data_IF_778445919314
#
_entry.id   IF_778445919314
#
_cell.length_a   1.000
_cell.length_b   1.000
_cell.length_c   1.000
_cell.angle_alpha   90.00
_cell.angle_beta   90.00
_cell.angle_gamma   90.00
#
_symmetry.space_group_name_H-M   'P 1'
#
loop_
_entity.id
_entity.type
_entity.pdbx_description
1 polymer ?
#
# COMPACT_ATOMS: atom_id res chain seq x y z
N UNK A 1 17.94 -12.65 -9.90
CA UNK A 1 18.06 -12.79 -8.50
C UNK A 1 16.89 -12.18 -7.46
N UNK A 2 17.49 -11.08 -7.60
CA UNK A 2 16.53 -10.12 -6.08
C UNK A 2 14.97 -9.91 -6.51
N UNK A 3 15.02 -9.58 -8.33
CA UNK A 3 13.28 -9.20 -8.49
C UNK A 3 12.46 -10.46 -7.92
N UNK A 4 12.76 -11.78 -7.61
CA UNK A 4 12.34 -13.26 -7.57
C UNK A 4 11.82 -12.90 -6.31
N UNK A 5 12.74 -12.58 -5.29
CA UNK A 5 12.70 -12.59 -4.04
C UNK A 5 11.84 -11.20 -3.54
N UNK A 6 11.77 -10.62 -4.40
CA UNK A 6 10.57 -9.16 -4.05
C UNK A 6 9.17 -9.55 -4.35
N UNK A 7 8.81 -10.24 -5.33
CA UNK A 7 7.97 -10.40 -5.85
C UNK A 7 6.79 -11.47 -5.00
N UNK A 8 7.85 -12.26 -4.31
CA UNK A 8 7.20 -13.54 -3.13
C UNK A 8 6.98 -12.71 -1.47
N UNK A 9 7.95 -11.62 -1.84
CA UNK A 9 7.77 -11.01 -0.17
C UNK A 9 6.60 -10.25 -0.50
N UNK A 10 6.56 -9.18 -1.62
CA UNK A 10 5.03 -8.65 -1.47
C UNK A 10 4.21 -9.16 -1.77
N UNK A 11 4.08 -10.54 -2.15
CA UNK A 11 2.82 -11.38 -2.39
C UNK A 11 2.51 -11.90 -0.74
N UNK A 12 3.66 -12.10 0.06
CA UNK A 12 3.20 -12.49 1.50
C UNK A 12 3.26 -11.64 2.48
N UNK A 13 3.77 -10.05 2.34
CA UNK A 13 3.23 -9.02 2.76
C UNK A 13 2.01 -8.89 2.48
N UNK A 14 1.28 -8.52 1.64
CA UNK A 14 -0.40 -9.01 1.47
C UNK A 14 -1.47 -10.00 1.98
N UNK A 15 -0.51 -11.05 1.82
CA UNK A 15 -1.44 -12.30 2.26
C UNK A 15 -1.52 -12.01 3.98
N UNK A 16 -0.02 -12.05 4.60
CA UNK A 16 -0.30 -11.73 6.17
C UNK A 16 -1.00 -9.95 6.16
N UNK A 17 -0.98 -8.86 5.57
CA UNK A 17 -1.86 -8.03 6.62
C UNK A 17 -3.89 -8.45 5.97
N UNK A 18 -4.06 -9.05 4.82
CA UNK A 18 -5.22 -9.86 4.76
C UNK A 18 -5.62 -10.89 6.07
N UNK A 19 -4.53 -11.80 5.97
CA UNK A 19 -5.04 -12.79 7.14
C UNK A 19 -5.20 -12.39 8.68
N UNK A 20 -4.19 -10.96 9.10
CA UNK A 20 -4.20 -10.61 10.28
C UNK A 20 -6.12 -9.51 10.59
N UNK A 21 -6.30 -8.97 9.17
CA UNK A 21 -7.63 -8.14 8.96
C UNK A 21 -8.48 -9.26 8.98
N UNK A 22 -8.77 -10.29 8.28
CA UNK A 22 -9.83 -11.16 8.75
C UNK A 22 -9.92 -11.91 10.36
N UNK A 23 -8.72 -12.29 10.56
CA UNK A 23 -8.39 -13.39 11.80
C UNK A 23 -8.98 -12.27 12.93
N UNK A 24 -8.33 -10.86 13.41
CA UNK A 24 -8.45 -10.30 14.39
C UNK A 24 -9.55 -9.21 14.59
N UNK A 25 -10.31 -9.23 13.39
CA UNK A 25 -11.39 -8.07 13.49
C UNK A 25 -12.97 -8.99 13.37
N UNK A 26 -13.16 -10.02 13.88
CA UNK A 26 -14.49 -10.69 13.60
C UNK A 26 -15.92 -9.95 14.41
N UNK A 27 -15.27 -9.55 15.01
CA UNK A 27 -16.51 -8.95 16.99
C UNK A 27 -16.21 -8.02 16.93
N UNK A 28 -17.16 -7.15 17.46
CA UNK A 28 -16.69 -6.01 18.20
C UNK A 28 -17.59 -5.79 19.15
N UNK A 29 -16.64 -5.89 20.00
CA UNK A 29 -17.46 -5.98 21.58
C UNK A 29 -17.89 -4.72 22.09
N UNK A 30 -16.99 -3.18 21.68
CA UNK A 30 -17.44 -1.79 22.22
C UNK A 30 -17.36 -1.28 20.84
N UNK A 31 -18.12 -0.32 20.75
CA UNK A 31 -18.32 0.40 19.04
C UNK A 31 -17.30 1.37 19.78
N UNK A 32 -16.46 1.66 18.32
CA UNK A 32 -15.32 2.78 18.23
C UNK A 32 -15.77 3.88 18.71
N UNK A 33 -15.10 5.06 19.36
CA UNK A 33 -15.24 6.22 19.52
C UNK A 33 -16.23 7.42 18.90
N UNK A 34 -16.35 8.32 18.55
CA UNK A 34 -17.04 9.09 17.34
C UNK A 34 -15.99 9.41 16.60
N UNK A 35 -14.75 10.21 17.17
CA UNK A 35 -14.09 10.86 16.54
C UNK A 35 -13.07 9.21 15.30
N UNK A 36 -12.94 8.17 15.68
CA UNK A 36 -12.77 7.12 15.25
C UNK A 36 -13.42 7.02 13.81
N UNK A 37 -14.95 6.71 14.34
CA UNK A 37 -15.84 6.89 13.41
C UNK A 37 -16.02 7.68 12.08
N UNK A 38 -15.71 8.99 12.71
CA UNK A 38 -15.47 10.42 11.82
C UNK A 38 -14.39 9.77 10.64
N UNK A 39 -13.94 8.98 11.14
CA UNK A 39 -12.14 8.91 9.96
C UNK A 39 -12.66 7.76 8.42
N UNK A 40 -13.78 6.79 8.89
CA UNK A 40 -14.07 5.98 7.94
C UNK A 40 -14.99 6.97 6.84
N UNK A 41 -14.64 6.95 5.60
CA UNK A 41 -15.01 6.78 4.41
C UNK A 41 -16.78 6.87 4.46
N UNK A 42 -17.19 7.47 4.11
CA UNK A 42 -18.53 8.02 3.93
C UNK A 42 -19.45 7.21 3.20
N UNK A 43 -18.86 6.82 2.33
CA UNK A 43 -19.15 5.40 1.24
C UNK A 43 -19.23 4.13 1.42
N UNK A 44 -18.62 3.70 2.61
CA UNK A 44 -18.23 2.55 2.92
C UNK A 44 -20.14 2.16 3.88
N UNK A 45 -20.63 1.37 3.18
CA UNK A 45 -21.56 0.31 3.95
C UNK A 45 -20.81 0.27 5.90
N UNK A 46 -22.11 0.61 6.73
CA UNK A 46 -21.41 0.50 7.99
C UNK A 46 -21.43 -0.87 8.14
N UNK A 47 -20.09 -1.38 8.75
CA UNK A 47 -19.18 -2.46 9.27
C UNK A 47 -19.89 -2.64 10.78
N UNK A 48 -20.66 -1.62 11.51
CA UNK A 48 -20.26 -2.39 13.00
C UNK A 48 -20.89 -3.38 13.47
N UNK A 49 -22.13 -3.69 12.51
CA UNK A 49 -22.71 -5.18 12.86
C UNK A 49 -21.56 -6.34 12.88
N UNK A 50 -22.26 -7.82 13.04
CA UNK A 50 -21.36 -9.25 13.02
C UNK A 50 -22.01 -10.01 12.16
N UNK A 51 -22.50 -9.21 11.62
CA UNK A 51 -22.83 -10.07 10.08
C UNK A 51 -21.26 -10.47 9.33
N UNK A 52 -21.64 -11.64 8.31
CA UNK A 52 -20.33 -11.90 7.49
C UNK A 52 -19.78 -10.74 6.80
N UNK A 53 -20.65 -10.23 5.99
CA UNK A 53 -20.77 -8.93 5.51
C UNK A 53 -19.81 -7.75 5.90
N UNK A 54 -20.69 -7.44 6.90
CA UNK A 54 -19.92 -6.83 7.98
C UNK A 54 -18.43 -6.56 8.55
N UNK A 55 -18.11 -8.16 8.80
CA UNK A 55 -17.12 -8.90 9.36
C UNK A 55 -15.77 -8.35 7.95
N UNK A 56 -16.53 -8.76 6.90
CA UNK A 56 -15.44 -8.58 5.66
C UNK A 56 -15.36 -7.30 5.25
N UNK A 57 -16.05 -6.51 5.18
CA UNK A 57 -16.06 -4.85 5.30
C UNK A 57 -15.00 -4.64 6.34
N UNK A 58 -14.87 -4.73 7.65
CA UNK A 58 -14.33 -4.42 8.76
C UNK A 58 -12.70 -5.15 7.99
N UNK A 59 -12.66 -5.97 7.94
CA UNK A 59 -11.16 -6.90 7.36
C UNK A 59 -10.47 -5.80 6.35
N UNK A 60 -11.78 -5.38 5.21
CA UNK A 60 -11.05 -4.33 4.24
C UNK A 60 -10.43 -3.15 4.52
N UNK A 61 -11.26 -2.40 5.56
CA UNK A 61 -11.55 -1.27 6.09
C UNK A 61 -10.10 -1.15 7.07
N UNK A 62 -9.48 -2.78 8.32
CA UNK A 62 -8.31 -2.76 8.97
C UNK A 62 -6.88 -2.98 7.33
N UNK A 63 -7.44 -3.68 6.20
CA UNK A 63 -6.22 -3.59 5.27
C UNK A 63 -5.63 -2.78 4.62
N UNK A 64 -6.68 -2.33 4.35
CA UNK A 64 -6.65 -0.34 3.79
C UNK A 64 -5.84 0.34 5.04
N UNK A 65 -6.39 0.65 5.98
CA UNK A 65 -5.66 1.24 6.75
C UNK A 65 -4.37 0.87 6.94
N UNK A 66 -3.87 -0.50 7.31
CA UNK A 66 -2.12 -0.99 7.65
C UNK A 66 -1.73 -0.86 6.14
N UNK A 67 -2.19 -0.27 4.94
CA UNK A 67 -1.58 -0.93 3.71
C UNK A 67 -1.26 0.60 3.47
N UNK A 68 -2.51 1.56 3.80
CA UNK A 68 -2.06 2.84 3.61
C UNK A 68 -1.20 3.75 4.15
N UNK A 69 -0.82 3.70 5.41
CA UNK A 69 0.43 3.56 6.90
C UNK A 69 1.22 3.02 6.06
N UNK A 70 1.56 1.79 5.78
CA UNK A 70 2.98 1.34 5.40
C UNK A 70 3.54 1.95 4.26
N UNK A 71 2.36 2.28 3.07
CA UNK A 71 2.87 2.89 1.66
C UNK A 71 3.39 4.44 2.07
N UNK A 72 2.93 5.01 3.02
CA UNK A 72 3.30 6.19 3.55
C UNK A 72 4.82 6.29 4.17
N UNK A 73 5.04 5.86 5.33
CA UNK A 73 5.54 5.73 6.12
C UNK A 73 7.01 4.95 6.07
N UNK A 74 6.61 3.53 4.99
CA UNK A 74 7.51 2.86 4.48
C UNK A 74 8.20 2.28 3.22
N UNK A 75 7.07 2.66 2.02
CA UNK A 75 7.14 2.40 0.88
C UNK A 75 7.93 4.01 0.30
N UNK A 76 8.70 4.56 1.03
CA UNK A 76 9.39 5.91 0.76
C UNK A 76 10.60 5.38 -0.09
N UNK A 77 10.95 6.57 -1.19
CA UNK A 77 12.40 5.83 -1.93
C UNK A 77 13.72 5.39 -0.88
N UNK A 78 13.51 6.53 -0.22
CA UNK A 78 14.94 7.08 1.10
C UNK A 78 14.57 6.51 2.20
N UNK A 79 14.37 7.31 3.31
CA UNK A 79 14.38 6.80 4.84
C UNK A 79 12.68 6.34 5.07
N UNK A 80 12.74 5.79 6.01
CA UNK A 80 11.50 5.60 6.48
C UNK A 80 10.97 6.92 7.17
N UNK A 81 10.07 7.19 6.77
CA UNK A 81 9.34 8.96 7.11
C UNK A 81 9.47 8.75 8.95
N UNK A 82 10.15 9.65 9.81
CA UNK A 82 10.06 9.39 11.05
C UNK A 82 9.42 10.35 11.55
N UNK A 83 8.46 11.40 10.62
CA UNK A 83 7.77 12.72 11.34
C UNK A 83 6.73 13.04 10.53
N UNK A 84 5.74 13.93 10.96
CA UNK A 84 4.72 14.14 10.01
C UNK A 84 4.59 14.35 9.04
N UNK A 85 3.46 14.58 8.01
CA UNK A 85 3.47 14.44 6.75
C UNK A 85 4.25 15.84 6.45
N UNK A 86 5.59 15.18 5.27
CA UNK A 86 6.58 16.18 4.91
C UNK A 86 7.56 16.26 5.64
N UNK A 87 8.61 15.43 5.84
CA UNK A 87 9.87 15.27 6.66
C UNK A 87 10.28 16.46 5.48
N UNK A 88 10.96 17.22 5.72
CA UNK A 88 11.76 18.29 5.19
C UNK A 88 13.23 17.54 4.22
N UNK A 89 13.61 16.49 4.87
CA UNK A 89 14.55 15.72 4.48
C UNK A 89 14.27 14.60 2.88
N UNK A 90 12.58 14.43 3.22
CA UNK A 90 12.15 13.10 2.01
C UNK A 90 12.37 13.79 0.67
N UNK A 91 11.23 15.36 0.91
CA UNK A 91 10.85 16.33 0.19
C UNK A 91 12.61 16.60 -0.69
N UNK A 92 13.49 17.08 0.18
CA UNK A 92 14.71 17.39 -0.76
C UNK A 92 15.40 16.13 -1.20
N UNK A 93 15.60 14.64 -0.74
CA UNK A 93 15.95 13.74 -1.14
C UNK A 93 15.20 13.10 -2.79
N UNK A 94 13.67 13.52 -2.56
CA UNK A 94 12.92 13.41 -3.86
C UNK A 94 13.10 14.21 -5.03
N UNK A 95 13.79 15.72 -4.93
CA UNK A 95 14.20 16.87 -5.43
C UNK A 95 15.26 16.62 -6.03
N UNK A 96 16.32 15.59 -5.13
CA UNK A 96 17.83 15.65 -5.52
C UNK A 96 17.57 14.55 -6.75
N UNK A 97 16.88 13.59 -6.29
CA UNK A 97 17.01 12.05 -7.41
C UNK A 97 16.44 12.62 -8.41
N UNK A 98 15.21 13.54 -8.22
CA UNK A 98 14.67 14.02 -9.55
C UNK A 98 15.66 14.30 -10.54
N UNK A 99 16.11 15.27 -9.98
CA UNK A 99 17.38 16.21 -10.57
C UNK A 99 18.56 15.16 -11.28
N UNK A 100 19.45 14.71 -10.15
CA UNK A 100 20.44 13.36 -10.87
C UNK A 100 19.64 12.43 -12.21
N UNK A 101 18.37 12.25 -11.81
CA UNK A 101 17.55 11.23 -12.55
C UNK A 101 17.53 11.81 -14.18
N UNK A 102 17.03 12.86 -14.11
CA UNK A 102 16.77 14.31 -15.27
C UNK A 102 18.09 13.63 -16.35
N UNK A 103 19.54 13.59 -15.63
CA UNK A 103 20.61 13.84 -15.86
C UNK A 103 21.79 12.39 -15.75
N UNK A 104 20.83 11.53 -15.56
CA UNK A 104 21.89 9.71 -15.39
C UNK A 104 21.40 9.50 -14.55
N UNK A 105 20.44 8.56 -14.78
CA UNK A 105 19.74 7.08 -13.66
C UNK A 105 20.57 6.32 -12.79
N UNK A 106 21.97 6.44 -13.67
CA UNK A 106 23.15 5.58 -12.97
C UNK A 106 23.72 6.24 -11.93
N UNK A 107 23.95 7.60 -12.37
CA UNK A 107 24.43 8.12 -10.91
C UNK A 107 23.55 8.56 -9.76
N UNK A 108 22.09 8.32 -10.38
CA UNK A 108 21.19 8.74 -9.68
C UNK A 108 20.96 7.60 -8.43
N UNK A 109 21.13 6.26 -9.13
CA UNK A 109 21.15 5.10 -8.28
C UNK A 109 22.10 4.68 -7.71
N UNK A 110 23.68 5.34 -7.96
CA UNK A 110 25.04 5.69 -7.12
C UNK A 110 24.59 6.61 -5.74
N UNK A 111 24.53 7.27 -6.01
CA UNK A 111 23.95 8.33 -5.12
C UNK A 111 22.69 7.60 -4.27
N UNK A 112 21.45 7.32 -4.76
CA UNK A 112 20.76 6.65 -3.53
C UNK A 112 21.36 5.58 -2.69
N UNK A 113 22.27 4.71 -3.67
CA UNK A 113 22.51 3.71 -2.82
C UNK A 113 23.99 3.99 -1.30
N UNK A 114 24.61 4.81 -1.61
CA UNK A 114 25.70 5.55 -0.67
C UNK A 114 24.89 6.21 -0.23
N UNK A 115 24.00 7.31 -0.27
CA UNK A 115 22.77 7.82 0.94
C UNK A 115 22.48 6.69 1.57
N UNK A 116 21.78 6.11 0.92
CA UNK A 116 21.45 4.95 2.26
C UNK A 116 22.45 4.29 2.93
N UNK A 117 23.41 3.39 2.08
CA UNK A 117 24.59 2.85 2.98
C UNK A 117 25.31 4.38 4.30
N UNK A 118 25.36 5.61 3.82
CA UNK A 118 25.51 6.73 5.06
C UNK A 118 24.51 6.22 5.83
N UNK A 119 23.49 6.39 5.54
CA UNK A 119 22.39 6.55 6.79
C UNK A 119 21.99 5.42 7.53
N UNK A 120 22.23 4.18 7.24
CA UNK A 120 22.55 2.98 7.50
C UNK A 120 23.98 2.42 8.58
N UNK A 121 24.76 2.91 8.43
CA UNK A 121 26.16 2.83 8.86
C UNK A 121 26.71 4.08 9.80
N UNK A 122 25.86 5.21 10.37
CA UNK A 122 25.85 5.55 11.22
C UNK A 122 25.88 5.34 12.20
N UNK A 123 26.69 5.61 13.52
CA UNK A 123 26.75 5.10 14.61
C UNK A 123 25.24 5.03 15.72
N UNK A 124 23.96 5.56 15.47
CA UNK A 124 22.88 5.29 15.92
C UNK A 124 21.99 4.93 15.07
N UNK A 125 22.31 4.69 13.70
CA UNK A 125 21.63 4.02 12.39
C UNK A 125 20.30 2.76 13.25
N UNK A 126 20.94 1.90 13.49
CA UNK A 126 20.37 0.75 14.54
C UNK A 126 19.52 0.94 15.46
N UNK A 127 19.08 2.07 16.14
CA UNK A 127 18.62 2.44 17.25
C UNK A 127 17.40 3.56 16.64
N UNK A 128 17.68 4.22 15.56
CA UNK A 128 16.69 4.98 14.66
C UNK A 128 15.71 4.41 13.49
N UNK A 129 16.04 3.44 13.05
CA UNK A 129 15.61 2.52 12.11
C UNK A 129 14.67 1.68 13.18
N UNK A 130 15.20 1.08 14.14
CA UNK A 130 14.46 0.58 15.59
C UNK A 130 13.39 1.15 16.04
N UNK A 131 13.81 2.09 16.38
CA UNK A 131 12.86 3.53 16.76
C UNK A 131 11.52 3.81 15.79
N UNK A 132 11.59 4.11 14.36
CA UNK A 132 11.01 4.14 13.22
C UNK A 132 9.92 3.49 13.34
N UNK A 133 10.88 2.16 12.45
CA UNK A 133 9.62 0.99 12.93
C UNK A 133 8.46 0.69 14.10
N UNK A 134 9.14 0.62 15.49
CA UNK A 134 8.52 0.90 16.79
C UNK A 134 7.40 2.13 16.08
N UNK A 135 7.41 2.95 15.77
CA UNK A 135 6.72 4.12 16.19
C UNK A 135 5.52 4.01 14.64
N UNK A 136 5.81 3.36 13.33
CA UNK A 136 4.97 2.83 12.92
C UNK A 136 4.07 1.49 12.96
N UNK A 137 4.31 0.73 13.84
CA UNK A 137 3.57 -0.21 14.26
C UNK A 137 2.98 0.58 15.30
N UNK A 138 3.09 1.55 16.35
CA UNK A 138 2.11 2.04 17.25
C UNK A 138 1.40 2.64 16.35
N UNK A 139 1.43 3.32 15.27
CA UNK A 139 0.48 4.09 14.49
C UNK A 139 -0.69 3.25 13.78
N UNK A 140 -0.04 2.18 13.38
CA UNK A 140 -0.89 1.38 13.19
C UNK A 140 -2.00 1.04 14.03
N UNK A 141 -1.24 0.03 15.17
CA UNK A 141 -2.63 -0.17 16.18
C UNK A 141 -2.98 0.58 16.61
N UNK A 142 -2.77 1.74 17.03
CA UNK A 142 -3.64 2.79 17.58
C UNK A 142 -4.92 3.43 16.56
N UNK A 143 -4.14 3.30 15.26
CA UNK A 143 -5.22 3.49 14.36
C UNK A 143 -6.79 2.37 14.00
N UNK A 144 -6.25 1.09 14.46
CA UNK A 144 -7.13 0.23 14.22
C UNK A 144 -7.74 -0.56 15.03
N UNK A 145 -6.80 -0.18 16.51
CA UNK A 145 -7.20 -1.37 17.74
C UNK A 145 -8.57 -1.12 18.05
N UNK A 146 -9.32 -0.03 17.88
CA UNK A 146 -10.86 0.22 18.23
C UNK A 146 -11.71 -0.63 17.47
N UNK A 147 -11.05 -1.36 16.90
CA UNK A 147 -11.94 -2.53 15.61
C UNK A 147 -11.80 -3.72 16.11
N UNK A 148 -10.71 -4.20 17.07
CA UNK A 148 -10.89 -5.52 17.37
C UNK A 148 -11.05 -5.90 19.09
N UNK A 149 -11.19 -6.86 19.79
CA UNK A 149 -11.51 -6.96 20.92
C UNK A 149 -9.71 -6.97 21.79
N UNK A 150 -10.39 -5.95 22.84
CA UNK A 150 -9.32 -5.23 23.44
C UNK A 150 -8.60 -6.14 24.68
N UNK A 151 -8.74 -7.79 24.17
CA UNK A 151 -8.40 -8.56 24.77
C UNK A 151 -7.12 -9.37 23.74
N UNK A 152 -7.53 -8.86 22.40
CA UNK A 152 -6.80 -9.24 21.28
C UNK A 152 -5.54 -8.39 21.39
N UNK A 153 -5.62 -7.46 22.16
CA UNK A 153 -4.62 -5.98 21.69
C UNK A 153 -2.67 -6.34 21.40
N UNK A 154 -2.58 -6.82 22.30
CA UNK A 154 -1.53 -8.00 22.53
C UNK A 154 -0.57 -8.61 21.01
N UNK A 155 -2.07 -9.58 20.60
CA UNK A 155 -1.84 -10.89 19.37
C UNK A 155 -1.88 -9.50 18.39
N UNK A 156 -2.86 -8.50 17.83
CA UNK A 156 -2.70 -7.50 17.50
C UNK A 156 -1.41 -6.86 17.40
N UNK A 157 -0.57 -6.07 18.41
CA UNK A 157 0.77 -5.50 18.29
C UNK A 157 1.74 -6.77 17.91
N UNK A 158 1.88 -7.75 17.76
CA UNK A 158 2.71 -9.13 17.63
C UNK A 158 2.25 -8.93 16.20
N UNK A 159 1.46 -8.75 15.45
CA UNK A 159 0.75 -9.10 14.20
C UNK A 159 1.43 -7.88 13.35
N UNK A 160 1.07 -6.68 13.59
CA UNK A 160 1.64 -5.84 13.23
C UNK A 160 3.01 -5.38 13.46
N UNK A 161 3.72 -5.85 14.05
CA UNK A 161 5.59 -6.11 13.98
C UNK A 161 5.79 -6.95 13.31
N UNK A 162 4.72 -8.07 13.25
CA UNK A 162 5.80 -8.87 12.04
C UNK A 162 5.51 -8.35 10.54
N UNK A 163 4.01 -7.28 9.88
CA UNK A 163 4.32 -6.90 9.01
C UNK A 163 5.09 -5.88 8.58
N UNK A 164 5.25 -5.12 9.66
CA UNK A 164 6.14 -4.07 9.45
C UNK A 164 7.53 -4.17 9.54
N UNK A 165 7.57 -5.70 10.18
CA UNK A 165 9.10 -6.08 9.83
C UNK A 165 9.49 -6.65 8.24
N UNK A 166 8.05 -7.14 8.07
CA UNK A 166 8.51 -7.54 6.65
C UNK A 166 8.36 -6.44 5.78
N UNK A 167 7.94 -5.61 5.56
CA UNK A 167 7.92 -4.36 4.68
C UNK A 167 8.62 -3.87 4.68
N UNK A 168 9.45 -3.55 6.19
CA UNK A 168 11.04 -2.95 5.87
C UNK A 168 11.66 -3.82 4.91
N UNK A 169 11.92 -5.01 5.66
CA UNK A 169 12.34 -5.75 5.40
C UNK A 169 12.55 -6.16 3.54
N UNK A 170 11.72 -6.29 2.66
CA UNK A 170 10.96 -6.02 1.64
C UNK A 170 11.68 -4.71 0.83
N UNK A 171 10.82 -3.76 1.53
CA UNK A 171 11.72 -2.12 0.69
C UNK A 171 13.03 -2.18 1.16
N UNK A 172 13.95 -2.88 1.75
CA UNK A 172 15.13 -2.48 2.04
C UNK A 172 15.36 -2.80 0.42
N UNK A 173 15.20 -3.65 0.38
CA UNK A 173 15.87 -4.48 -1.32
C UNK A 173 15.54 -3.71 -2.25
N UNK A 174 13.90 -3.49 -2.54
CA UNK A 174 13.39 -2.33 -3.64
C UNK A 174 14.50 -1.28 -3.67
N UNK A 175 14.81 -0.64 -2.44
CA UNK A 175 15.55 0.65 -2.40
C UNK A 175 16.84 0.63 -2.55
N UNK A 176 17.40 -0.37 -3.36
CA UNK A 176 18.99 -1.03 -3.56
C UNK A 176 19.06 -1.47 -5.01
N UNK A 177 17.56 -1.25 -5.75
CA UNK A 177 17.52 -1.64 -7.06
C UNK A 177 18.25 -0.27 -7.93
N UNK A 178 18.46 -0.92 -8.99
CA UNK A 178 19.06 0.25 -9.71
C UNK A 178 18.22 1.09 -10.37
N UNK A 179 17.19 0.24 -11.07
CA UNK A 179 15.89 0.86 -11.12
C UNK A 179 14.72 1.53 -10.17
N UNK A 180 14.08 2.49 -10.55
CA UNK A 180 13.20 3.00 -9.28
C UNK A 180 12.06 2.21 -9.08
N UNK A 181 11.80 1.39 -8.06
CA UNK A 181 10.81 0.55 -7.40
C UNK A 181 9.34 1.52 -6.88
N UNK A 182 8.42 2.17 -7.00
CA UNK A 182 7.61 2.76 -6.46
C UNK A 182 6.22 1.99 -5.98
N UNK A 183 5.62 2.52 -4.81
CA UNK A 183 4.15 1.97 -4.30
C UNK A 183 3.04 3.15 -4.29
N UNK A 184 2.64 2.79 -5.24
CA UNK A 184 1.28 3.88 -5.50
C UNK A 184 0.17 3.40 -4.83
N UNK A 185 -0.65 4.07 -3.99
CA UNK A 185 -1.83 4.05 -3.30
C UNK A 185 -2.54 5.40 -3.27
N UNK A 186 -2.93 6.28 -4.45
CA UNK A 186 -3.64 7.37 -4.46
C UNK A 186 -5.06 7.46 -3.15
N UNK A 187 -5.59 8.51 -2.85
CA UNK A 187 -7.04 9.08 -2.17
C UNK A 187 -7.80 8.31 -3.41
N UNK A 188 -9.11 7.95 -2.83
CA UNK A 188 -9.82 7.26 -4.11
C UNK A 188 -10.57 8.42 -4.87
N UNK A 189 -10.34 9.78 -4.39
CA UNK A 189 -10.46 10.94 -4.67
C UNK A 189 -9.98 11.48 -5.78
N UNK A 190 -8.24 11.07 -5.53
CA UNK A 190 -7.39 11.71 -6.54
C UNK A 190 -7.43 10.63 -7.87
N UNK A 191 -7.84 11.74 -8.89
CA UNK A 191 -8.03 11.63 -10.22
C UNK A 191 -6.65 11.86 -10.58
N UNK A 192 -5.97 10.81 -10.89
CA UNK A 192 -4.64 11.68 -11.58
C UNK A 192 -4.75 12.18 -13.17
N UNK A 193 -4.18 13.28 -13.21
CA UNK A 193 -4.05 14.20 -14.41
C UNK A 193 -3.79 13.19 -15.40
N UNK A 194 -3.81 12.50 -15.90
CA UNK A 194 -2.81 11.49 -16.74
C UNK A 194 -3.86 10.13 -16.92
N UNK A 195 -5.49 10.24 -15.98
CA UNK A 195 -6.49 9.25 -16.60
C UNK A 195 -5.81 7.53 -16.29
N UNK A 196 -4.60 7.65 -16.09
CA UNK A 196 -3.71 6.92 -15.88
C UNK A 196 -4.10 5.45 -14.58
N UNK A 197 -4.76 5.98 -14.27
CA UNK A 197 -5.16 5.56 -12.17
C UNK A 197 -5.87 4.08 -12.48
N UNK A 198 -6.91 4.41 -13.12
CA UNK A 198 -7.79 3.28 -13.31
C UNK A 198 -6.85 2.09 -14.53
N UNK A 199 -5.71 1.92 -14.28
CA UNK A 199 -5.30 0.60 -14.50
C UNK A 199 -5.91 -0.52 -13.55
N UNK A 200 -6.92 -1.04 -13.93
CA UNK A 200 -7.67 -2.01 -12.82
C UNK A 200 -6.76 -2.87 -12.12
N UNK A 201 -7.47 -2.11 -10.57
CA UNK A 201 -6.85 -2.74 -9.49
C UNK A 201 -7.38 -4.07 -9.31
N UNK A 202 -6.87 -5.11 -9.54
CA UNK A 202 -7.43 -6.17 -8.99
C UNK A 202 -8.59 -6.51 -7.73
N UNK A 203 -9.94 -7.21 -8.27
CA UNK A 203 -10.41 -6.75 -7.01
C UNK A 203 -10.42 -7.77 -5.64
N UNK A 204 -10.48 -7.26 -4.41
CA UNK A 204 -10.34 -8.60 -3.47
C UNK A 204 -11.27 -9.53 -3.65
N UNK A 205 -10.77 -11.09 -3.56
CA UNK A 205 -11.69 -11.87 -3.34
C UNK A 205 -13.03 -12.26 -4.51
N UNK A 206 -12.53 -12.32 -5.54
CA UNK A 206 -12.77 -12.80 -7.06
C UNK A 206 -11.71 -13.83 -8.01
N UNK A 207 -11.83 -14.84 -8.16
CA UNK A 207 -11.83 -15.33 -9.00
C UNK A 207 -12.68 -14.90 -10.23
N UNK A 208 -12.25 -13.22 -10.80
CA UNK A 208 -12.73 -12.80 -11.93
C UNK A 208 -12.03 -13.53 -12.86
N UNK A 209 -12.25 -14.58 -13.51
CA UNK A 209 -11.16 -14.58 -15.02
C UNK A 209 -12.14 -13.30 -15.41
N UNK A 210 -10.78 -12.23 -16.51
CA UNK A 210 -10.97 -11.25 -17.32
C UNK A 210 -12.21 -11.64 -18.43
N UNK A 211 -13.49 -12.10 -17.92
CA UNK A 211 -14.44 -12.89 -19.10
C UNK A 211 -14.11 -11.55 -20.20
N UNK A 212 -13.59 -12.33 -21.44
CA UNK A 212 -13.27 -10.92 -22.28
C UNK A 212 -14.95 -10.46 -22.83
N UNK A 213 -15.15 -9.36 -21.96
CA UNK A 213 -16.64 -8.57 -22.72
C UNK A 213 -16.41 -7.90 -24.05
N UNK A 214 -16.98 -8.09 -24.82
CA UNK A 214 -17.14 -7.85 -26.13
C UNK A 214 -17.54 -6.30 -25.87
N UNK A 215 -16.23 -5.41 -27.00
CA UNK A 215 -15.91 -3.95 -26.90
C UNK A 215 -17.58 -2.91 -26.84
N UNK A 216 -18.54 -3.57 -27.43
CA UNK A 216 -19.58 -3.45 -27.72
C UNK A 216 -21.10 -3.03 -26.52
N UNK A 217 -20.71 -4.20 -25.19
CA UNK A 217 -21.43 -4.07 -24.59
C UNK A 217 -20.94 -3.16 -22.83
N UNK A 218 -19.58 -2.99 -23.14
CA UNK A 218 -19.34 -2.44 -22.29
C UNK A 218 -19.82 -0.99 -21.86
N UNK A 219 -19.97 0.00 -23.17
CA UNK A 219 -20.54 0.95 -23.02
C UNK A 219 -22.01 1.76 -22.23
N UNK A 220 -22.88 0.38 -21.56
CA UNK A 220 -23.79 0.37 -20.70
C UNK A 220 -23.83 0.11 -19.29
N UNK A 221 -22.88 -0.38 -19.04
CA UNK A 221 -22.62 -0.50 -17.64
C UNK A 221 -21.22 0.52 -17.01
N UNK A 222 -22.05 0.66 -16.03
CA UNK A 222 -21.27 2.20 -15.36
C UNK A 222 -20.41 1.48 -14.80
N UNK A 223 -19.12 1.36 -14.70
CA UNK A 223 -18.00 1.38 -13.99
C UNK A 223 -18.17 0.93 -12.79
N UNK A 224 -17.59 -0.40 -11.58
CA UNK A 224 -17.93 -0.30 -10.79
C UNK A 224 -17.06 1.04 -9.50
N UNK A 225 -17.79 1.20 -8.84
CA UNK A 225 -16.74 2.36 -8.13
C UNK A 225 -16.18 1.57 -7.12
N UNK A 226 -14.94 2.21 -6.93
CA UNK A 226 -13.39 2.10 -6.43
C UNK A 226 -14.21 2.61 -4.60
N UNK A 227 -14.19 1.59 -3.52
CA UNK A 227 -14.50 1.88 -2.28
C UNK A 227 -13.01 2.21 -1.42
N UNK A 228 -12.50 1.56 -1.51
CA UNK A 228 -11.10 1.20 -0.60
C UNK A 228 -10.47 0.52 -1.78
N UNK A 229 -8.33 1.17 -1.50
CA UNK A 229 -7.40 0.51 -1.83
C UNK A 229 -6.87 -0.23 -0.57
N UNK A 230 -6.55 -1.91 -0.75
CA UNK A 230 -6.51 -2.93 0.19
C UNK A 230 -5.15 -2.99 0.36
N UNK A 231 -4.43 -3.02 -0.82
CA UNK A 231 -3.09 -3.17 -1.24
C UNK A 231 -2.45 -1.83 -2.29
N UNK A 232 -0.89 -1.54 -1.99
CA UNK A 232 -0.27 -0.62 -2.46
C UNK A 232 0.17 -1.53 -3.79
N UNK A 233 -0.37 -0.79 -5.23
CA UNK A 233 0.32 -1.17 -6.55
C UNK A 233 2.03 -0.41 -6.41
N UNK A 234 2.69 -1.97 -6.64
CA UNK A 234 4.50 -1.82 -6.63
C UNK A 234 4.66 -2.04 -7.81
N UNK A 235 5.31 -0.87 -8.56
CA UNK A 235 5.75 -0.73 -9.50
C UNK A 235 7.42 -0.30 -10.10
N UNK A 236 7.64 -0.70 -10.79
CA UNK A 236 9.06 -0.48 -11.40
C UNK A 236 8.72 0.69 -12.29
N UNK A 237 9.55 1.79 -12.26
CA UNK A 237 9.20 3.00 -13.46
C UNK A 237 9.60 2.15 -14.32
N UNK A 238 9.64 2.96 -15.90
CA UNK A 238 10.26 2.66 -17.30
C UNK A 238 11.22 3.35 -17.11
N UNK A 239 12.39 2.85 -17.88
CA UNK A 239 13.25 3.44 -18.23
C UNK A 239 13.12 5.28 -18.42
N UNK A 240 13.68 6.25 -17.78
CA UNK A 240 13.76 7.53 -18.42
C UNK A 240 13.98 7.56 -19.32
N UNK A 241 12.61 8.94 -19.90
CA UNK A 241 12.97 9.27 -21.51
C UNK A 241 14.06 9.49 -21.97
N UNK A 242 15.62 10.38 -21.14
CA UNK A 242 15.95 10.94 -21.67
C UNK A 242 17.49 9.63 -22.11
N UNK A 243 16.93 8.50 -21.75
CA UNK A 243 18.08 7.18 -21.98
C UNK A 243 17.42 6.19 -22.69
N UNK A 244 16.13 6.23 -22.97
CA UNK A 244 15.57 5.50 -24.34
C UNK A 244 15.95 5.65 -25.38
N UNK A 245 17.82 5.14 -26.01
CA UNK A 245 18.40 5.10 -27.41
C UNK A 245 17.53 4.42 -27.80
N UNK A 246 17.52 3.05 -27.55
CA UNK A 246 16.72 1.80 -28.62
C UNK A 246 15.61 1.95 -28.53
N UNK A 247 14.70 1.79 -29.75
CA UNK A 247 13.31 1.37 -30.11
C UNK A 247 12.82 0.19 -28.76
N UNK A 248 13.86 -0.91 -28.33
CA UNK A 248 13.05 -1.58 -27.38
C UNK A 248 13.17 -0.80 -26.00
N UNK A 249 14.02 -0.05 -25.96
CA UNK A 249 14.22 0.91 -24.38
C UNK A 249 12.53 1.93 -24.30
N UNK A 250 12.42 2.42 -25.38
CA UNK A 250 10.78 3.16 -25.98
C UNK A 250 9.81 2.68 -25.42
N UNK A 251 9.90 1.07 -25.79
CA UNK A 251 8.54 -0.24 -25.28
C UNK A 251 8.66 -0.51 -23.78
N UNK A 252 9.75 0.57 -23.24
CA UNK A 252 10.07 -0.05 -22.14
C UNK A 252 8.77 0.38 -20.74
N UNK A 253 7.54 -0.15 -20.60
CA UNK A 253 6.77 0.23 -20.08
C UNK A 253 6.78 0.20 -18.22
N UNK A 254 7.74 -0.54 -17.93
CA UNK A 254 7.82 -0.79 -16.40
C UNK A 254 7.66 -2.06 -16.16
N UNK A 255 7.88 -2.58 -14.58
CA UNK A 255 7.26 -4.14 -14.60
C UNK A 255 6.69 -4.01 -12.98
N UNK A 256 5.36 -4.63 -12.86
CA UNK A 256 4.53 -4.74 -12.02
C UNK A 256 5.18 -5.67 -11.32
N UNK A 257 5.71 -4.93 -9.64
CA UNK A 257 5.61 -6.26 -8.27
C UNK A 257 4.42 -6.67 -7.96
N UNK A 258 3.24 -5.71 -7.63
CA UNK A 258 1.98 -6.39 -7.21
C UNK A 258 1.19 -4.83 -8.34
N UNK A 259 0.35 -5.44 -8.43
CA UNK A 259 -0.94 -4.79 -9.04
C UNK A 259 -1.94 -3.98 -8.40
N UNK A 260 -1.44 -4.15 -6.96
CA UNK A 260 -2.38 -3.37 -6.02
C UNK A 260 -3.34 -4.57 -5.39
N UNK A 261 -4.59 -4.01 -4.87
CA UNK A 261 -5.56 -4.67 -4.20
C UNK A 261 -7.09 -3.73 -4.01
N UNK A 262 -8.21 -3.83 -4.68
CA UNK A 262 -9.01 -2.92 -4.32
C UNK A 262 -10.32 -3.84 -4.06
N UNK A 263 -11.35 -2.84 -3.15
CA UNK A 263 -12.68 -2.77 -2.95
C UNK A 263 -13.17 -2.36 -3.70
N UNK A 264 -14.47 -2.63 -4.57
CA UNK A 264 -15.75 -2.19 -5.07
C UNK A 264 -16.57 -1.88 -4.67
N UNK A 265 -17.23 -0.83 -5.06
CA UNK A 265 -19.09 -1.44 -4.78
C UNK A 265 -20.23 -2.14 -4.82
N UNK A 266 -19.90 -2.88 -6.10
CA UNK A 266 -20.47 -3.83 -6.83
C UNK A 266 -19.79 -5.44 -6.21
N UNK A 267 -18.72 -5.46 -5.14
CA UNK A 267 -17.96 -6.45 -4.29
C UNK A 267 -19.31 -7.32 -3.25
N UNK A 268 -19.77 -8.45 -3.92
CA UNK A 268 -20.41 -8.90 -2.79
C UNK A 268 -20.60 -8.77 -1.38
N UNK A 269 -19.58 -8.54 -0.31
CA UNK A 269 -19.96 -8.31 1.04
C UNK A 269 -20.38 -6.45 0.63
N UNK A 270 -20.01 -5.81 0.03
CA UNK A 270 -20.82 -4.60 -0.14
C UNK A 270 -22.51 -4.94 -0.67
N UNK A 271 -23.06 -5.29 -1.57
CA UNK A 271 -24.06 -5.14 -1.58
C UNK A 271 -24.80 -6.36 -0.52
N UNK A 272 -24.30 -6.96 -0.10
CA UNK A 272 -25.31 -8.03 0.87
C UNK A 272 -25.62 -7.15 2.30
N UNK A 273 -24.58 -6.21 2.64
CA UNK A 273 -24.18 -5.56 3.48
C UNK A 273 -25.47 -4.13 3.39
N UNK A 274 -25.66 -3.92 1.71
CA UNK A 274 -26.38 -2.41 1.29
C UNK A 274 -27.87 -3.17 1.88
N UNK A 275 -28.11 -4.67 1.10
CA UNK A 275 -29.18 -5.20 1.67
C UNK A 275 -29.62 -5.26 2.77
N UNK A 276 -28.68 -5.63 4.06
CA UNK A 276 -28.99 -5.60 5.11
C UNK A 276 -29.54 -4.33 6.10
N UNK A 277 -29.22 -3.22 5.85
CA UNK A 277 -28.97 -2.31 6.46
C UNK A 277 -30.88 -1.34 6.02
#
# INVERSE_FOLDING_TARGET
MLAHKSLDSFSQLSKQIMDLSSTLFTHLPVTPPADILSLIPPRIPSFLGDTASSRQLRAAYVAHTISTILTFRVFTPFLFSLGRRFDKADGLFTAMSSQLREKSTRKEAVWRQHTLVAAFTSSDAKQRINSAAGSVVEEIVNAIKYFTDPNEEEALRVGVRRIVKLAAESWRFARLEREMIVAKMPAVDDTDEDGTSDGFWPAHGLESEPTPTDPAVAEFQERPRLLLRLFPAIVREAIHECFQITEQEKGDTGCIYSHGLALYDNATPVLVREEEL
#
